data_IF_986308887604
#
_entry.id   IF_986308887604
#
_cell.length_a   1.000
_cell.length_b   1.000
_cell.length_c   1.000
_cell.angle_alpha   90.00
_cell.angle_beta   90.00
_cell.angle_gamma   90.00
#
_symmetry.space_group_name_H-M   'P 1'
#
loop_
_entity.id
_entity.type
_entity.pdbx_description
1 polymer ?
#
# COMPACT_ATOMS: atom_id res chain seq x y z
N UNK A 1 -5.10 24.67 -13.84
CA UNK A 1 -5.30 23.45 -13.66
C UNK A 1 -6.23 23.55 -12.66
N UNK A 2 -7.31 22.45 -12.47
CA UNK A 2 -8.21 22.73 -11.24
C UNK A 2 -7.69 22.73 -9.74
N UNK A 3 -7.71 22.95 -8.78
CA UNK A 3 -7.31 23.09 -7.73
C UNK A 3 -7.58 21.44 -7.34
N UNK A 4 -6.08 20.87 -6.24
CA UNK A 4 -6.48 19.37 -5.79
C UNK A 4 -7.18 19.76 -4.99
N UNK A 5 -8.31 18.10 -4.90
CA UNK A 5 -9.10 17.63 -3.65
C UNK A 5 -8.23 17.28 -2.99
N UNK A 6 -8.35 17.66 -1.15
CA UNK A 6 -8.39 16.20 -0.24
C UNK A 6 -9.32 15.69 0.15
N UNK A 7 -9.48 14.08 -0.01
CA UNK A 7 -10.52 13.28 0.52
C UNK A 7 -10.66 12.42 0.89
N UNK A 8 -11.16 11.72 1.75
CA UNK A 8 -10.66 10.32 2.27
C UNK A 8 -11.07 9.51 0.55
N UNK A 9 -9.53 8.34 0.93
CA UNK A 9 -9.19 7.67 -0.39
C UNK A 9 -8.42 6.48 -0.15
N UNK A 10 -8.08 5.51 -1.03
CA UNK A 10 -6.69 4.69 -1.54
C UNK A 10 -6.53 5.29 -3.04
N UNK A 11 -5.16 5.59 -2.86
CA UNK A 11 -4.37 5.58 -4.18
C UNK A 11 -2.94 4.67 -4.17
N UNK A 12 -2.67 4.10 -5.48
CA UNK A 12 -2.02 3.06 -5.64
C UNK A 12 -1.11 3.10 -6.76
N UNK A 13 -0.43 3.41 -7.01
CA UNK A 13 0.65 3.45 -8.70
C UNK A 13 0.50 2.06 -9.24
N UNK A 14 0.40 2.31 -10.62
CA UNK A 14 -0.12 1.06 -11.11
C UNK A 14 1.25 0.31 -11.31
N UNK A 15 2.63 0.60 -11.12
CA UNK A 15 3.75 -0.08 -11.81
C UNK A 15 4.90 -0.13 -10.58
N UNK A 16 4.37 -0.38 -9.39
CA UNK A 16 5.35 -0.32 -8.29
C UNK A 16 5.57 -1.72 -7.80
N UNK A 17 7.04 -2.00 -7.84
CA UNK A 17 7.89 -3.33 -6.60
C UNK A 17 7.70 -3.09 -5.48
N UNK A 18 6.92 -1.70 -5.18
CA UNK A 18 6.79 -1.67 -3.44
C UNK A 18 5.40 -1.54 -3.24
N UNK A 19 4.73 -1.39 -2.02
CA UNK A 19 3.59 -0.84 -1.66
C UNK A 19 3.57 -0.06 -0.34
N UNK A 20 2.99 0.94 -0.45
CA UNK A 20 2.56 1.86 0.70
C UNK A 20 1.01 1.00 1.27
N UNK A 21 0.96 0.27 2.01
CA UNK A 21 0.01 -0.24 2.36
C UNK A 21 -0.75 -0.07 3.60
N UNK A 22 -0.22 0.08 4.24
CA UNK A 22 -0.29 0.63 6.43
C UNK A 22 -0.46 2.22 5.95
N UNK A 23 -1.19 3.02 6.41
CA UNK A 23 -1.15 4.28 5.91
C UNK A 23 -1.75 4.69 8.06
N UNK A 24 -1.02 6.26 7.71
CA UNK A 24 -1.40 7.09 8.68
C UNK A 24 -2.59 8.01 8.51
N UNK A 25 -3.06 8.12 7.20
CA UNK A 25 -3.95 8.66 6.93
C UNK A 25 -5.12 8.39 6.27
N UNK A 26 -6.07 8.47 6.17
CA UNK A 26 -7.33 7.76 5.74
C UNK A 26 -7.66 8.79 4.16
N UNK A 27 -6.90 9.87 4.15
CA UNK A 27 -7.03 10.98 2.95
C UNK A 27 -5.92 10.93 1.82
N UNK A 28 -6.61 11.28 0.48
CA UNK A 28 -5.55 11.42 -0.83
C UNK A 28 -5.47 12.87 -1.05
N UNK A 29 -4.77 13.59 -1.71
CA UNK A 29 -4.85 14.91 -2.17
C UNK A 29 -4.51 14.62 -3.94
N UNK A 30 -5.72 15.16 -4.65
CA UNK A 30 -5.33 14.75 -6.21
C UNK A 30 -6.52 15.42 -6.89
N UNK A 31 -6.41 15.00 -8.25
CA UNK A 31 -7.63 15.47 -8.96
C UNK A 31 -7.82 14.10 -9.64
N UNK A 32 -9.29 14.04 -9.29
CA UNK A 32 -10.07 12.87 -9.43
C UNK A 32 -11.20 13.50 -10.83
N UNK A 33 -11.75 12.53 -11.36
CA UNK A 33 -12.71 12.34 -12.83
C UNK A 33 -14.12 11.87 -11.73
N UNK A 34 -13.91 10.92 -11.33
CA UNK A 34 -15.31 10.35 -10.80
C UNK A 34 -14.71 9.72 -9.15
N UNK A 35 -15.77 8.70 -8.50
CA UNK A 35 -15.40 8.35 -7.27
C UNK A 35 -14.36 7.04 -7.63
N UNK A 36 -14.13 6.43 -8.34
CA UNK A 36 -13.11 5.23 -8.66
C UNK A 36 -12.48 5.36 -10.14
N UNK A 37 -10.95 4.67 -10.31
CA UNK A 37 -10.42 4.26 -11.91
C UNK A 37 -9.11 4.81 -12.02
N UNK A 38 -8.47 4.95 -12.76
CA UNK A 38 -7.22 4.67 -12.81
C UNK A 38 -6.23 5.73 -13.56
N UNK A 39 -7.13 6.41 -13.55
CA UNK A 39 -6.95 8.12 -14.40
C UNK A 39 -6.49 9.19 -13.27
N UNK A 40 -6.47 9.02 -11.76
CA UNK A 40 -6.32 10.23 -10.88
C UNK A 40 -4.98 10.64 -11.02
N UNK A 41 -4.16 11.84 -10.69
CA UNK A 41 -3.47 12.99 -10.80
C UNK A 41 -3.17 13.19 -9.11
N UNK A 42 -2.16 12.43 -8.14
CA UNK A 42 -2.24 12.20 -7.33
C UNK A 42 -0.58 13.02 -6.53
N UNK A 43 -1.13 14.05 -6.02
CA UNK A 43 0.13 14.98 -4.98
C UNK A 43 1.22 14.23 -4.72
N UNK A 44 2.69 14.99 -4.83
CA UNK A 44 3.65 14.41 -4.29
C UNK A 44 3.38 14.01 -2.94
N UNK A 45 3.75 13.13 -2.15
CA UNK A 45 4.54 13.17 -0.56
C UNK A 45 5.61 13.01 -0.41
N UNK A 46 6.87 13.76 -0.55
CA UNK A 46 7.78 13.70 -0.50
C UNK A 46 8.72 13.77 0.35
N UNK A 47 9.49 12.64 1.06
CA UNK A 47 10.19 12.79 2.42
C UNK A 47 11.31 12.57 2.51
N UNK A 48 12.60 13.01 3.10
CA UNK A 48 13.76 12.70 3.71
C UNK A 48 14.26 11.14 3.45
N UNK A 49 14.98 10.65 2.58
CA UNK A 49 15.30 9.02 2.38
C UNK A 49 16.61 9.02 2.43
N UNK A 50 17.29 10.03 3.39
CA UNK A 50 19.25 10.05 3.52
C UNK A 50 19.54 10.50 2.34
N UNK A 51 20.96 9.83 2.11
CA UNK A 51 21.65 10.76 0.61
C UNK A 51 22.46 9.48 -0.05
N UNK A 52 22.11 9.62 -1.65
CA UNK A 52 22.81 8.86 -2.60
C UNK A 52 24.53 8.36 -2.08
N UNK A 53 25.13 7.71 -2.78
CA UNK A 53 26.18 6.95 -2.48
C UNK A 53 27.05 8.18 -2.95
N UNK A 54 26.80 9.21 -3.75
CA UNK A 54 27.72 9.99 -4.45
C UNK A 54 27.41 11.60 -3.38
N UNK A 55 26.67 11.46 -2.12
CA UNK A 55 26.25 12.31 -1.04
C UNK A 55 25.29 13.43 -1.28
N UNK A 56 24.72 13.34 -2.49
CA UNK A 56 23.38 13.90 -3.00
C UNK A 56 22.14 13.45 -1.71
N UNK A 57 21.24 14.67 -1.45
CA UNK A 57 20.09 14.41 -0.89
C UNK A 57 19.45 13.15 -2.04
N UNK A 58 18.70 12.28 -0.52
CA UNK A 58 17.78 11.27 -1.01
C UNK A 58 16.56 11.32 -0.53
N UNK A 59 15.35 11.61 -1.50
CA UNK A 59 13.86 12.14 -1.19
C UNK A 59 12.88 10.58 -1.43
N UNK A 60 12.25 9.95 -1.26
CA UNK A 60 11.33 8.78 -0.88
C UNK A 60 9.75 9.59 -1.08
N UNK A 61 9.36 9.57 -2.41
CA UNK A 61 7.67 9.92 -2.86
C UNK A 61 6.86 8.45 -2.28
N UNK A 62 6.11 8.86 -1.07
CA UNK A 62 5.76 8.02 -0.55
C UNK A 62 4.13 7.79 -1.42
N UNK A 63 3.78 8.98 -1.89
CA UNK A 63 2.37 8.53 -2.88
C UNK A 63 3.03 7.65 -4.23
N UNK A 64 3.68 7.69 -4.96
CA UNK A 64 4.87 6.99 -6.16
C UNK A 64 5.25 6.23 -6.08
N UNK A 65 6.24 6.06 -4.66
CA UNK A 65 6.73 5.27 -4.32
C UNK A 65 8.30 4.94 -5.24
N UNK A 66 8.44 6.36 -5.80
CA UNK A 66 10.00 5.85 -6.31
C UNK A 66 10.68 7.51 -5.39
N UNK A 67 12.19 7.07 -5.75
CA UNK A 67 13.36 8.21 -5.35
C UNK A 67 13.04 9.22 -6.08
N UNK A 68 13.55 10.65 -5.62
CA UNK A 68 13.61 11.53 -6.12
C UNK A 68 15.52 12.16 -5.55
N UNK A 69 15.60 13.03 -6.52
CA UNK A 69 16.93 13.82 -5.60
C UNK A 69 18.79 12.94 -6.48
N UNK A 70 18.01 11.97 -7.82
CA UNK A 70 19.37 11.74 -9.05
C UNK A 70 19.70 13.30 -9.02
N UNK A 71 20.96 13.41 -9.82
CA UNK A 71 21.28 14.55 -10.43
C UNK A 71 20.61 14.83 -11.68
N UNK A 72 20.24 14.27 -12.19
CA UNK A 72 18.69 14.74 -13.24
C UNK A 72 17.59 15.39 -12.93
N UNK A 73 17.28 14.47 -11.47
CA UNK A 73 15.98 15.59 -10.87
C UNK A 73 16.51 16.89 -10.23
N UNK A 74 17.56 16.71 -9.98
CA UNK A 74 18.22 18.41 -9.43
C UNK A 74 18.14 19.53 -10.39
N UNK A 75 18.63 19.08 -11.63
CA UNK A 75 19.24 19.66 -12.51
C UNK A 75 17.79 20.02 -13.48
N UNK A 76 16.69 19.48 -13.05
CA UNK A 76 15.39 19.24 -14.07
C UNK A 76 14.10 20.28 -12.76
N UNK A 77 14.97 20.71 -11.44
CA UNK A 77 13.76 21.32 -10.44
C UNK A 77 14.21 23.36 -10.81
N UNK A 78 13.38 23.61 -10.80
CA UNK A 78 13.49 25.47 -10.83
C UNK A 78 13.74 25.53 -9.33
N UNK A 79 14.27 26.59 -9.08
CA UNK A 79 14.01 27.19 -7.41
C UNK A 79 12.84 27.65 -6.81
N UNK A 80 11.84 27.84 -7.75
CA UNK A 80 10.57 28.09 -7.14
C UNK A 80 9.17 27.07 -7.54
N UNK A 81 9.59 26.12 -7.80
CA UNK A 81 8.34 25.12 -7.92
C UNK A 81 8.38 23.92 -6.82
N UNK A 82 7.16 23.46 -6.20
CA UNK A 82 7.48 22.86 -5.36
C UNK A 82 7.73 21.11 -5.82
N UNK A 83 8.16 20.46 -4.90
CA UNK A 83 9.57 19.38 -5.52
C UNK A 83 8.70 17.98 -5.54
N UNK A 84 8.77 17.55 -6.99
CA UNK A 84 7.81 16.12 -7.65
C UNK A 84 8.66 15.55 -8.09
N UNK A 85 8.25 14.54 -7.88
CA UNK A 85 9.18 13.18 -8.20
C UNK A 85 8.20 12.78 -9.84
N UNK A 86 9.76 11.96 -9.91
CA UNK A 86 9.48 11.61 -11.74
C UNK A 86 7.99 11.34 -12.04
N UNK A 87 7.63 10.45 -10.74
CA UNK A 87 5.91 9.96 -11.89
C UNK A 87 4.88 11.05 -11.28
N UNK A 88 5.03 12.40 -11.21
CA UNK A 88 4.16 13.00 -10.31
C UNK A 88 2.86 13.47 -10.78
N UNK A 89 3.07 13.12 -12.47
CA UNK A 89 2.30 13.53 -13.35
C UNK A 89 1.71 11.91 -14.11
N UNK A 90 2.17 10.97 -13.46
CA UNK A 90 1.49 9.78 -13.74
C UNK A 90 0.44 9.25 -13.26
N UNK A 91 -1.23 8.87 -14.13
CA UNK A 91 -1.92 8.50 -13.76
C UNK A 91 -1.67 7.52 -12.67
N UNK A 92 -2.86 6.79 -11.83
CA UNK A 92 -2.63 6.29 -10.20
C UNK A 92 -4.39 6.03 -10.43
N UNK A 93 -4.15 4.78 -9.86
CA UNK A 93 -5.89 4.03 -9.92
C UNK A 93 -5.62 4.68 -8.66
N UNK A 94 -7.11 4.58 -8.05
CA UNK A 94 -7.75 5.10 -6.53
C UNK A 94 -9.54 4.82 -6.66
N UNK A 95 -9.17 4.98 -5.58
CA UNK A 95 -11.26 5.45 -4.84
C UNK A 95 -11.14 6.15 -3.84
N UNK A 96 -12.31 6.46 -3.83
CA UNK A 96 -12.90 7.55 -3.38
C UNK A 96 -13.94 7.58 -2.28
N UNK A 97 -13.50 7.70 -0.91
CA UNK A 97 -14.69 6.82 0.62
C UNK A 97 -14.68 5.62 0.17
N UNK A 98 -13.44 5.00 0.13
CA UNK A 98 -13.37 3.35 0.60
C UNK A 98 -14.38 2.54 1.35
N UNK A 99 -15.29 1.85 1.48
CA UNK A 99 -15.15 0.91 2.40
C UNK A 99 -14.39 1.18 3.28
N UNK A 100 -14.85 1.18 4.46
CA UNK A 100 -13.59 0.60 5.78
C UNK A 100 -14.50 0.00 6.45
N UNK A 101 -13.90 -1.07 6.57
CA UNK A 101 -14.02 -2.60 7.25
C UNK A 101 -13.44 -3.23 8.62
N UNK A 102 -14.23 -3.38 9.28
CA UNK A 102 -14.13 -4.00 10.65
C UNK A 102 -14.34 -4.96 11.01
N UNK A 103 -12.94 -5.60 10.68
CA UNK A 103 -12.51 -6.76 11.03
C UNK A 103 -13.35 -7.72 12.38
N UNK A 104 -13.44 -6.91 13.47
CA UNK A 104 -13.93 -7.40 14.60
C UNK A 104 -15.06 -7.55 14.83
N UNK A 105 -15.70 -7.23 14.01
CA UNK A 105 -17.37 -7.51 13.70
C UNK A 105 -17.93 -8.68 13.14
N UNK A 106 -16.75 -9.55 12.45
CA UNK A 106 -17.50 -10.65 12.14
C UNK A 106 -15.97 -11.52 12.70
N UNK A 107 -17.50 -13.16 12.56
CA UNK A 107 -16.68 -14.10 12.84
C UNK A 107 -15.66 -15.25 12.05
N UNK A 108 -16.03 -14.99 10.54
CA UNK A 108 -15.49 -14.87 9.53
C UNK A 108 -15.44 -13.90 8.34
N UNK A 109 -13.96 -13.72 7.71
CA UNK A 109 -13.72 -13.10 6.52
C UNK A 109 -13.24 -13.30 5.65
N UNK A 110 -13.29 -13.85 4.46
CA UNK A 110 -12.89 -13.79 3.26
C UNK A 110 -12.39 -12.54 2.56
N UNK A 111 -11.39 -12.42 1.89
CA UNK A 111 -11.02 -11.80 0.33
C UNK A 111 -10.16 -12.65 -0.49
N UNK A 112 -10.65 -12.03 -1.51
CA UNK A 112 -10.30 -12.61 -2.44
C UNK A 112 -9.95 -12.03 -4.05
N UNK A 113 -9.16 -12.13 -5.11
CA UNK A 113 -9.46 -11.30 -6.24
C UNK A 113 -9.81 -12.04 -6.95
N UNK A 114 -11.03 -11.12 -7.60
CA UNK A 114 -11.38 -11.33 -8.89
C UNK A 114 -10.97 -11.26 -9.95
N UNK A 115 -11.47 -12.18 -11.35
CA UNK A 115 -10.77 -12.41 -12.38
C UNK A 115 -11.02 -10.76 -12.80
N UNK A 116 -12.00 -9.68 -12.45
CA UNK A 116 -12.44 -8.71 -13.20
C UNK A 116 -11.58 -7.72 -12.60
N UNK A 117 -10.83 -8.08 -11.97
CA UNK A 117 -9.94 -7.31 -10.76
C UNK A 117 -10.53 -6.46 -9.70
N UNK A 118 -11.56 -6.73 -8.83
CA UNK A 118 -12.49 -6.42 -8.29
C UNK A 118 -11.94 -7.10 -6.84
N UNK A 119 -11.55 -6.56 -5.51
CA UNK A 119 -12.01 -7.13 -4.40
C UNK A 119 -12.81 -7.61 -4.07
N UNK A 120 -13.28 -9.20 -4.09
CA UNK A 120 -14.37 -9.86 -2.75
C UNK A 120 -14.33 -10.00 -1.71
N UNK A 121 -15.05 -9.06 -1.04
CA UNK A 121 -15.16 -8.88 0.31
C UNK A 121 -16.41 -10.35 0.73
N UNK A 122 -16.25 -11.09 1.82
CA UNK A 122 -17.18 -12.20 2.42
C UNK A 122 -17.13 -12.08 3.83
N UNK A 123 -18.37 -11.55 4.27
CA UNK A 123 -17.51 -11.95 6.20
C UNK A 123 -19.21 -12.46 6.70
N UNK A 124 -18.89 -12.85 7.66
CA UNK A 124 -20.46 -13.58 8.30
C UNK A 124 -19.76 -12.94 10.03
N UNK A 125 -20.95 -12.27 10.72
CA UNK A 125 -20.94 -12.25 11.74
C UNK A 125 -20.87 -13.09 13.18
N UNK A 126 -21.44 -14.26 12.50
CA UNK A 126 -21.73 -15.43 13.64
C UNK A 126 -22.04 -16.57 12.45
N UNK A 127 -21.73 -17.91 12.90
CA UNK A 127 -21.84 -18.85 12.17
C UNK A 127 -23.70 -18.83 11.89
N UNK A 128 -23.60 -19.77 10.49
CA UNK A 128 -25.22 -19.42 9.61
C UNK A 128 -25.53 -18.32 9.82
N UNK A 129 -24.79 -16.91 10.01
CA UNK A 129 -25.44 -15.46 9.84
C UNK A 129 -25.13 -15.18 8.62
N UNK A 130 -26.19 -13.91 8.35
CA UNK A 130 -26.33 -13.25 6.76
C UNK A 130 -24.82 -12.86 6.72
N UNK A 131 -24.78 -13.53 5.32
CA UNK A 131 -23.80 -13.19 4.61
C UNK A 131 -23.25 -11.36 3.80
N UNK A 132 -22.24 -10.87 4.76
CA UNK A 132 -22.06 -9.40 4.32
C UNK A 132 -21.07 -9.91 2.98
N UNK A 133 -21.35 -9.26 2.09
CA UNK A 133 -20.87 -9.53 0.71
C UNK A 133 -20.78 -8.54 -0.46
N UNK A 134 -19.54 -7.75 -1.00
CA UNK A 134 -18.82 -6.90 -1.68
C UNK A 134 -18.15 -7.26 -2.89
N UNK A 135 -17.93 -6.28 -3.51
CA UNK A 135 -17.10 -6.64 -4.28
C UNK A 135 -16.53 -4.85 -4.70
N UNK A 136 -15.26 -4.73 -4.76
CA UNK A 136 -14.66 -3.45 -4.39
C UNK A 136 -13.40 -3.03 -4.98
N UNK A 137 -13.32 -1.83 -5.98
CA UNK A 137 -12.12 -1.58 -6.22
C UNK A 137 -10.91 -1.84 -5.74
N UNK A 138 -10.75 -1.44 -4.26
CA UNK A 138 -9.89 -1.35 -3.08
C UNK A 138 -10.65 -1.62 -1.89
N UNK A 139 -9.70 -1.92 -0.87
CA UNK A 139 -10.70 -1.90 0.49
C UNK A 139 -9.90 -1.45 1.60
N UNK A 140 -10.74 -0.46 2.63
CA UNK A 140 -9.60 0.11 3.76
C UNK A 140 -10.28 -0.79 4.75
N UNK A 141 -9.09 -1.84 5.51
CA UNK A 141 -9.11 -2.48 6.86
C UNK A 141 -9.00 -1.29 7.66
N UNK A 142 -9.50 -1.41 8.77
CA UNK A 142 -9.98 -0.33 9.84
C UNK A 142 -8.61 -1.23 11.14
N UNK A 143 -7.55 -0.33 11.42
CA UNK A 143 -6.63 -0.99 12.13
C UNK A 143 -6.85 -0.51 12.94
N UNK A 144 -7.53 0.00 13.32
CA UNK A 144 -7.93 0.40 15.05
C UNK A 144 -8.84 -0.65 15.53
N UNK A 145 -9.26 -1.58 14.84
CA UNK A 145 -9.87 -2.78 15.49
C UNK A 145 -8.87 -3.96 15.08
N UNK A 146 -7.79 -3.76 15.58
CA UNK A 146 -7.04 -4.61 15.20
C UNK A 146 -5.74 -4.47 16.51
N UNK A 147 -5.89 -3.88 17.46
CA UNK A 147 -5.23 -3.55 18.37
C UNK A 147 -3.73 -4.77 18.52
N UNK A 148 -2.90 -3.73 18.57
CA UNK A 148 -1.16 -4.47 18.25
C UNK A 148 -0.99 -5.64 17.49
N UNK A 149 -1.51 -5.30 16.23
CA UNK A 149 -1.02 -5.91 15.00
C UNK A 149 -0.11 -4.95 14.23
N UNK A 150 -0.77 -3.96 14.49
CA UNK A 150 0.00 -3.17 13.21
C UNK A 150 1.02 -1.45 14.12
N UNK A 151 1.68 -1.30 14.46
CA UNK A 151 2.29 0.44 14.57
C UNK A 151 1.01 1.45 15.29
N UNK A 152 0.73 2.42 16.24
CA UNK A 152 0.18 3.07 16.98
C UNK A 152 -0.63 3.95 15.80
N UNK A 153 0.23 3.98 14.58
CA UNK A 153 0.19 5.40 14.01
C UNK A 153 -0.80 4.76 12.36
N UNK A 154 -0.68 3.78 12.29
CA UNK A 154 -1.41 3.09 11.03
C UNK A 154 -2.78 3.18 11.47
N UNK A 155 -3.78 4.18 10.84
CA UNK A 155 -4.94 4.18 11.09
C UNK A 155 -5.93 3.10 9.73
N UNK A 156 -5.47 2.57 9.18
CA UNK A 156 -6.12 2.16 7.70
C UNK A 156 -5.11 1.01 7.39
N UNK A 157 -5.35 -0.24 6.38
CA UNK A 157 -4.54 -0.83 5.35
C UNK A 157 -5.85 -0.47 4.52
N UNK A 158 -4.78 -0.51 3.29
CA UNK A 158 -5.53 -0.64 2.30
C UNK A 158 -5.01 -1.31 1.21
N UNK A 159 -5.92 -2.40 1.34
CA UNK A 159 -6.00 -3.64 0.24
C UNK A 159 -6.62 -3.34 -1.32
N UNK A 160 -5.21 -2.98 -1.66
CA UNK A 160 -5.23 -2.50 -3.43
C UNK A 160 -5.29 -3.71 -4.42
N UNK A 161 -5.55 -4.21 -5.54
CA UNK A 161 -5.22 -4.70 -6.20
C UNK A 161 -4.42 -5.62 -6.64
N UNK A 162 -3.41 -4.57 -6.31
CA UNK A 162 -1.68 -4.72 -6.96
C UNK A 162 -1.08 -5.46 -5.55
N UNK A 163 -1.42 -5.40 -4.58
CA UNK A 163 -1.38 -6.27 -3.06
C UNK A 163 -2.21 -6.99 -2.61
N UNK A 164 -3.43 -7.36 -3.23
CA UNK A 164 -4.82 -8.30 -3.12
C UNK A 164 -3.79 -9.38 -4.26
N UNK A 165 -3.58 -9.01 -5.37
CA UNK A 165 -2.83 -9.89 -6.49
C UNK A 165 -1.08 -10.79 -6.14
N UNK A 166 -0.40 -9.92 -5.27
CA UNK A 166 0.64 -10.09 -5.41
C UNK A 166 0.76 -11.39 -4.19
N UNK A 167 0.43 -11.35 -3.74
CA UNK A 167 -0.32 -12.07 -1.95
C UNK A 167 -1.32 -13.43 -2.57
N UNK A 168 -2.46 -12.81 -3.24
CA UNK A 168 -2.58 -14.25 -3.85
C UNK A 168 -1.77 -15.44 -4.96
N UNK A 169 -0.61 -14.49 -5.44
CA UNK A 169 0.16 -15.02 -6.36
C UNK A 169 1.17 -16.08 -5.75
N UNK A 170 1.52 -15.38 -4.25
CA UNK A 170 2.84 -16.03 -3.36
C UNK A 170 2.01 -16.91 -2.59
N UNK A 171 0.60 -17.18 -2.50
CA UNK A 171 0.25 -18.41 -1.79
C UNK A 171 -0.09 -19.92 -2.77
N UNK A 172 -0.56 -19.07 -4.44
CA UNK A 172 -0.62 -20.28 -5.17
C UNK A 172 0.69 -20.98 -5.19
N UNK A 173 1.64 -20.05 -5.43
CA UNK A 173 3.00 -20.61 -5.53
C UNK A 173 4.01 -21.37 -4.28
N UNK A 174 3.03 -21.60 -3.16
CA UNK A 174 3.45 -21.55 -1.95
C UNK A 174 5.17 -21.23 -1.41
N UNK A 175 4.81 -19.48 -1.53
CA UNK A 175 6.52 -18.75 -1.73
C UNK A 175 5.92 -19.04 -0.24
N UNK A 176 7.18 -18.96 0.73
CA UNK A 176 7.80 -18.44 2.00
C UNK A 176 6.96 -16.92 2.49
N UNK A 177 5.46 -16.77 3.09
CA UNK A 177 5.17 -15.33 3.27
C UNK A 177 5.85 -15.11 4.79
N UNK A 178 6.03 -14.13 4.74
CA UNK A 178 6.19 -13.18 6.45
C UNK A 178 5.61 -11.42 6.01
N UNK A 179 5.47 -11.14 7.39
CA UNK A 179 5.25 -9.67 7.25
C UNK A 179 6.70 -8.63 8.46
N UNK A 180 7.32 -8.26 7.50
CA UNK A 180 8.83 -7.26 8.06
C UNK A 180 8.11 -5.70 8.38
N UNK A 181 8.73 -6.09 9.23
CA UNK A 181 8.81 -4.34 9.81
C UNK A 181 10.07 -3.36 9.58
N UNK A 182 9.92 -2.60 9.24
CA UNK A 182 11.14 -1.87 8.93
C UNK A 182 11.59 -1.39 9.56
N UNK A 183 12.91 -1.29 9.73
CA UNK A 183 14.10 -1.23 10.69
C UNK A 183 14.13 0.24 11.15
N UNK A 184 13.66 0.74 10.36
CA UNK A 184 13.70 2.70 10.48
C UNK A 184 12.44 3.57 10.92
N UNK A 185 11.61 3.00 10.35
CA UNK A 185 9.83 3.84 10.60
C UNK A 185 8.98 2.72 11.20
N UNK A 186 9.01 1.23 11.76
CA UNK A 186 7.97 0.57 11.88
C UNK A 186 7.14 0.24 11.16
N UNK A 187 7.22 0.68 9.69
CA UNK A 187 5.69 0.66 9.28
C UNK A 187 6.16 -0.94 8.65
N UNK A 188 5.31 -1.65 8.39
CA UNK A 188 5.44 -3.30 7.78
C UNK A 188 5.37 -2.71 6.02
N UNK A 189 6.25 -3.81 5.42
CA UNK A 189 7.02 -4.06 3.92
C UNK A 189 6.12 -4.94 3.26
N UNK A 190 5.76 -4.09 2.26
CA UNK A 190 4.37 -4.85 1.18
C UNK A 190 5.43 -4.87 -0.02
N UNK A 191 6.11 -6.04 -0.50
CA UNK A 191 6.90 -6.10 -1.58
C UNK A 191 5.74 -6.30 -2.63
N UNK A 192 6.06 -5.93 -3.72
CA UNK A 192 4.81 -5.51 -4.85
C UNK A 192 5.59 -5.83 -6.82
N UNK A 193 5.01 -6.29 -7.50
CA UNK A 193 5.52 -6.76 -9.24
C UNK A 193 6.85 -7.77 -8.76
N UNK A 194 8.00 -7.26 -9.35
CA UNK A 194 9.37 -7.99 -9.10
C UNK A 194 9.58 -8.63 -7.89
N UNK A 195 9.25 -7.55 -6.57
CA UNK A 195 9.92 -8.05 -5.39
C UNK A 195 8.76 -8.91 -5.08
N UNK A 196 7.57 -9.51 -5.15
CA UNK A 196 6.90 -10.66 -5.22
C UNK A 196 6.85 -11.39 -5.58
N UNK A 197 7.78 -11.68 -6.79
CA UNK A 197 7.83 -12.91 -7.44
C UNK A 197 9.41 -13.94 -6.92
N UNK A 198 10.11 -13.81 -6.40
CA UNK A 198 10.85 -14.35 -5.23
C UNK A 198 10.62 -14.17 -4.14
N UNK A 199 11.20 -14.75 -3.01
CA UNK A 199 11.59 -14.92 -1.45
C UNK A 199 13.14 -13.94 -1.57
N UNK A 200 12.96 -12.80 -0.73
CA UNK A 200 14.26 -12.34 -0.73
C UNK A 200 14.68 -11.92 1.11
N UNK A 201 15.61 -11.34 1.12
CA UNK A 201 16.21 -11.12 2.67
C UNK A 201 16.09 -9.17 2.82
N UNK A 202 16.00 -8.98 1.75
CA UNK A 202 16.66 -7.92 1.80
C UNK A 202 15.45 -6.40 1.12
N UNK A 203 14.53 -6.32 1.94
CA UNK A 203 12.76 -5.32 1.54
C UNK A 203 13.04 -3.68 1.74
N UNK A 204 12.01 -3.45 0.50
CA UNK A 204 12.49 -1.98 0.20
C UNK A 204 11.10 -1.42 1.06
N UNK A 205 10.85 -0.16 1.90
CA UNK A 205 10.08 0.39 2.91
C UNK A 205 9.02 1.14 1.86
N UNK A 206 7.83 0.73 1.49
CA UNK A 206 7.04 1.52 0.63
C UNK A 206 6.75 2.74 1.35
N UNK A 207 6.82 3.11 2.57
CA UNK A 207 6.23 4.22 3.61
C UNK A 207 7.47 5.50 3.70
N UNK A 208 8.70 4.77 4.03
CA UNK A 208 9.80 5.98 4.70
C UNK A 208 11.15 5.92 3.07
N UNK A 209 11.16 4.68 2.45
CA UNK A 209 11.83 4.49 1.28
C UNK A 209 13.40 4.20 2.04
N UNK A 210 13.41 3.34 2.76
CA UNK A 210 14.43 2.84 3.44
C UNK A 210 14.42 1.42 3.02
N UNK A 211 15.36 0.86 2.51
CA UNK A 211 15.79 0.17 1.31
C UNK A 211 17.15 -1.01 2.45
N UNK A 212 16.92 -1.05 3.34
CA UNK A 212 18.01 -1.46 3.93
C UNK A 212 17.36 -2.33 4.92
N UNK A 213 16.01 -2.62 4.69
CA UNK A 213 15.06 -4.16 6.26
C UNK A 213 16.18 -4.87 5.96
N UNK A 214 16.08 -6.12 6.51
CA UNK A 214 16.79 -7.05 6.54
C UNK A 214 15.98 -8.29 7.16
N UNK A 215 15.19 -9.11 6.43
CA UNK A 215 14.37 -10.15 7.22
C UNK A 215 15.90 -11.66 7.75
N UNK A 216 15.43 -12.67 8.54
CA UNK A 216 15.92 -13.63 9.31
C UNK A 216 15.96 -14.54 8.02
N UNK A 217 15.05 -14.96 7.24
CA UNK A 217 14.89 -16.09 6.34
C UNK A 217 14.68 -14.94 4.95
N UNK A 218 14.53 -15.64 3.60
CA UNK A 218 13.84 -15.03 2.36
C UNK A 218 12.49 -15.34 2.19
N UNK A 219 11.95 -14.22 2.28
CA UNK A 219 10.36 -14.36 2.11
C UNK A 219 9.75 -12.87 1.16
N UNK A 220 8.43 -13.61 1.23
CA UNK A 220 7.90 -12.32 0.64
C UNK A 220 7.02 -11.75 1.40
N UNK A 221 7.63 -10.19 1.49
CA UNK A 221 6.67 -9.32 3.15
C UNK A 221 5.78 -9.16 2.47
N UNK A 222 4.80 -8.95 3.20
CA UNK A 222 2.85 -8.36 3.02
C UNK A 222 2.49 -8.66 4.25
N UNK A 223 1.73 -6.90 4.87
CA UNK A 223 0.84 -7.03 6.28
C UNK A 223 -0.35 -8.38 6.09
N UNK A 224 -0.58 -7.91 4.44
CA UNK A 224 -2.07 -9.05 4.26
C UNK A 224 -1.34 -10.43 5.18
N UNK A 225 0.04 -11.21 4.95
CA UNK A 225 0.04 -12.27 5.97
C UNK A 225 -0.46 -12.20 7.61
N UNK A 226 -0.09 -10.98 7.62
CA UNK A 226 -0.11 -10.50 9.40
C UNK A 226 -1.45 -10.47 9.65
N UNK A 227 -2.40 -10.00 8.89
CA UNK A 227 -3.94 -10.24 8.86
C UNK A 227 -4.40 -11.67 8.56
N UNK A 228 -4.44 -13.19 7.73
CA UNK A 228 -4.53 -14.04 7.60
C UNK A 228 -4.25 -14.53 8.84
N UNK A 229 -3.24 -14.15 9.47
CA UNK A 229 -3.05 -14.94 11.12
C UNK A 229 -4.02 -14.70 12.15
N UNK A 230 -4.25 -13.10 11.94
CA UNK A 230 -5.26 -12.72 12.95
C UNK A 230 -6.67 -12.89 12.55
N UNK A 231 -7.16 -13.11 11.68
CA UNK A 231 -8.28 -13.33 11.24
C UNK A 231 -8.77 -14.33 10.65
N UNK A 232 -9.09 -15.29 11.64
CA UNK A 232 -9.46 -16.83 11.01
C UNK A 232 -10.06 -16.94 9.80
N UNK A 233 -9.55 -17.68 9.02
CA UNK A 233 -10.11 -17.50 7.26
C UNK A 233 -9.43 -16.63 6.56
N UNK A 234 -8.66 -15.61 6.65
CA UNK A 234 -8.00 -14.76 5.30
C UNK A 234 -7.41 -15.02 4.23
N UNK A 235 -8.01 -15.77 3.34
CA UNK A 235 -8.02 -15.67 1.85
C UNK A 235 -7.72 -17.30 1.45
#
# INVERSE_FOLDING_TARGET
>A
MATPLTLPGICWPLHASTGHLAVTTSHITGHFRAGAGEDAIIVCDLLPAGKFRNGAARHWCRTHQCYWGTQADLAGCPSAQPMQCRQHASPMGYVLYPTLFDPSQFHATTLRLGQDGLIRLRARAADGGALFSRDLPALAIDCRALPGLFPRDVVQLNVTPAAAQAFAAALQAGAPLDCSDCARCGHPHLDLGDFALAPHRRHSCGHCGHDASHSAAPIVSTPLWRLRHHITQCF
#
